data_IF_135711768548
#
_entry.id   IF_135711768548
#
_cell.length_a   1.000
_cell.length_b   1.000
_cell.length_c   1.000
_cell.angle_alpha   90.00
_cell.angle_beta   90.00
_cell.angle_gamma   90.00
#
_symmetry.space_group_name_H-M   'P 1'
#
loop_
_entity.id
_entity.type
_entity.pdbx_description
1 polymer ?
#
# COMPACT_ATOMS: atom_id res chain seq x y z
N UNK A 1 -39.29 -8.93 17.81
CA UNK A 1 -37.58 -9.22 18.37
C UNK A 1 -36.30 -8.63 17.42
N UNK A 2 -36.25 -8.22 17.33
CA UNK A 2 -34.39 -7.64 16.66
C UNK A 2 -33.64 -7.56 17.49
N UNK A 3 -32.97 -8.56 17.54
CA UNK A 3 -31.31 -8.46 18.02
C UNK A 3 -30.36 -7.71 17.36
N UNK A 4 -30.66 -6.92 17.98
CA UNK A 4 -29.51 -5.73 17.57
C UNK A 4 -27.95 -6.46 17.77
N UNK A 5 -27.42 -7.01 16.74
CA UNK A 5 -26.29 -7.63 16.59
C UNK A 5 -25.50 -6.69 16.61
N UNK A 6 -25.04 -5.82 17.32
CA UNK A 6 -23.85 -4.90 17.43
C UNK A 6 -22.63 -6.01 17.30
N UNK A 7 -22.10 -6.17 15.86
CA UNK A 7 -21.33 -6.70 15.44
C UNK A 7 -19.71 -6.11 15.97
N UNK A 8 -19.78 -6.58 17.80
CA UNK A 8 -18.71 -5.70 18.00
C UNK A 8 -17.35 -5.76 17.19
N UNK A 9 -16.73 -4.69 16.78
CA UNK A 9 -15.26 -4.62 16.17
C UNK A 9 -14.75 -5.64 16.59
N UNK A 10 -13.62 -6.46 15.82
CA UNK A 10 -12.65 -7.59 16.53
C UNK A 10 -11.65 -6.93 17.59
N UNK A 11 -11.65 -7.10 18.83
CA UNK A 11 -11.01 -6.56 19.74
C UNK A 11 -9.40 -6.45 19.69
N UNK A 12 -8.84 -7.54 18.34
CA UNK A 12 -7.80 -6.87 17.77
C UNK A 12 -7.65 -5.68 16.99
N UNK A 13 -8.72 -4.97 16.93
CA UNK A 13 -8.53 -3.38 16.04
C UNK A 13 -8.27 -2.47 17.63
N UNK A 14 -9.15 -3.36 18.47
CA UNK A 14 -8.74 -1.94 20.09
C UNK A 14 -7.17 -2.21 20.45
N UNK A 15 -6.32 -3.34 19.56
CA UNK A 15 -4.82 -3.24 20.77
C UNK A 15 -3.69 -3.24 20.29
N UNK A 16 -3.00 -2.24 21.02
CA UNK A 16 -1.49 -1.96 20.24
C UNK A 16 -0.54 -3.32 20.57
N UNK A 17 -0.82 -4.48 20.30
CA UNK A 17 -0.29 -5.36 20.97
C UNK A 17 1.18 -5.72 20.07
N UNK A 18 1.06 -4.68 19.01
CA UNK A 18 2.62 -4.92 18.34
C UNK A 18 3.68 -4.25 18.26
N UNK A 19 3.60 -3.07 19.24
CA UNK A 19 4.65 -2.28 19.15
C UNK A 19 5.79 -2.07 19.30
N UNK A 20 5.81 -3.02 20.68
CA UNK A 20 7.52 -2.97 21.04
C UNK A 20 8.36 -3.88 20.23
N UNK A 21 8.28 -4.88 19.08
CA UNK A 21 8.59 -5.63 17.71
C UNK A 21 9.36 -4.89 16.99
N UNK A 22 7.70 -3.63 16.61
CA UNK A 22 8.14 -3.39 15.35
C UNK A 22 9.33 -1.87 16.32
N UNK A 23 8.62 -1.00 17.46
CA UNK A 23 10.04 -0.59 17.74
C UNK A 23 11.47 -0.68 17.91
N UNK A 24 11.47 -1.78 18.16
CA UNK A 24 13.06 -2.70 17.78
C UNK A 24 13.17 -2.56 16.80
N UNK A 25 12.58 -3.59 15.79
CA UNK A 25 12.78 -3.53 14.44
C UNK A 25 13.66 -2.09 13.99
N UNK A 26 12.46 -0.97 14.16
CA UNK A 26 12.96 -0.35 13.99
C UNK A 26 14.36 0.62 14.12
N UNK A 27 14.58 0.71 15.32
CA UNK A 27 16.04 1.03 16.62
C UNK A 27 16.65 0.57 15.47
N UNK A 28 16.51 -0.56 15.52
CA UNK A 28 17.90 -1.64 14.87
C UNK A 28 18.17 -1.51 13.12
N UNK A 29 17.23 -1.02 12.49
CA UNK A 29 16.99 -0.97 11.29
C UNK A 29 17.74 0.80 11.09
N UNK A 30 17.42 1.61 11.73
CA UNK A 30 17.81 2.74 11.98
C UNK A 30 19.58 2.87 12.73
N UNK A 31 19.77 2.01 13.51
CA UNK A 31 21.10 1.89 14.13
C UNK A 31 22.18 1.00 12.80
N UNK A 32 21.79 0.46 12.11
CA UNK A 32 22.38 -0.48 11.12
C UNK A 32 22.08 1.05 9.75
N UNK A 33 20.97 1.46 9.18
CA UNK A 33 21.58 2.79 8.73
C UNK A 33 22.80 4.02 9.09
N UNK A 34 23.04 4.26 10.79
CA UNK A 34 23.53 5.40 11.08
C UNK A 34 25.01 4.70 11.13
N UNK A 35 25.66 3.17 11.51
CA UNK A 35 26.16 2.37 11.02
C UNK A 35 27.03 2.34 9.86
N UNK A 36 26.01 2.33 8.85
CA UNK A 36 26.26 2.09 7.87
C UNK A 36 27.27 3.85 7.04
N UNK A 37 26.39 4.67 7.21
CA UNK A 37 27.00 5.86 7.24
C UNK A 37 28.58 6.41 7.51
N UNK A 38 28.16 5.92 9.12
CA UNK A 38 29.64 5.86 9.14
C UNK A 38 31.13 5.06 8.85
N UNK A 39 30.54 3.91 8.41
CA UNK A 39 31.47 2.89 7.92
C UNK A 39 31.84 3.62 7.04
N UNK A 40 30.93 3.60 5.92
CA UNK A 40 31.43 5.13 4.33
C UNK A 40 32.17 5.91 4.47
N UNK A 41 31.53 6.89 5.86
CA UNK A 41 32.45 8.04 5.74
C UNK A 41 34.32 7.49 5.85
N UNK A 42 33.98 6.68 6.78
CA UNK A 42 35.70 5.96 7.02
C UNK A 42 36.16 5.53 5.96
N UNK A 43 35.61 4.65 5.75
CA UNK A 43 36.20 3.86 4.17
C UNK A 43 36.32 4.98 3.14
N UNK A 44 35.68 6.09 2.98
CA UNK A 44 36.44 7.03 1.72
C UNK A 44 37.23 7.78 2.58
N UNK A 45 37.79 8.30 4.41
CA UNK A 45 38.72 8.86 4.14
C UNK A 45 39.69 7.97 4.47
N UNK A 46 39.83 6.73 4.36
CA UNK A 46 41.08 5.88 4.11
C UNK A 46 41.29 5.38 3.09
N UNK A 47 40.88 6.72 1.77
CA UNK A 47 41.13 6.65 0.42
C UNK A 47 40.06 5.55 -0.47
N UNK A 48 39.35 5.04 -0.02
CA UNK A 48 38.41 4.48 -0.53
C UNK A 48 36.83 5.04 -1.14
N UNK A 49 36.81 5.95 -1.85
CA UNK A 49 35.42 6.57 -1.66
C UNK A 49 34.14 5.80 -2.26
N UNK A 50 34.80 4.82 -3.27
CA UNK A 50 33.79 3.99 -3.75
C UNK A 50 32.64 3.26 -2.62
N UNK A 51 33.56 2.98 -1.40
CA UNK A 51 32.48 2.40 -0.27
C UNK A 51 31.28 3.40 -0.03
N UNK A 52 31.70 4.86 0.57
CA UNK A 52 31.21 5.89 0.39
C UNK A 52 29.49 5.77 -0.67
N UNK A 53 29.35 5.62 -1.61
CA UNK A 53 28.04 5.64 -2.57
C UNK A 53 26.88 4.17 -1.72
N UNK A 54 28.09 2.96 -1.52
CA UNK A 54 26.80 1.79 -1.28
C UNK A 54 26.83 2.28 0.31
N UNK A 55 27.06 2.19 0.82
CA UNK A 55 26.94 2.69 2.49
C UNK A 55 25.71 3.65 2.67
N UNK A 56 25.86 4.85 1.60
CA UNK A 56 24.41 5.90 1.74
C UNK A 56 23.65 4.74 0.91
N UNK A 57 23.77 4.53 -0.29
CA UNK A 57 22.70 3.54 -1.07
C UNK A 57 21.84 2.98 0.08
N UNK A 58 22.54 1.95 0.97
CA UNK A 58 22.29 1.38 2.08
C UNK A 58 21.29 1.90 2.95
N UNK A 59 22.38 2.56 3.58
CA UNK A 59 21.27 3.63 4.66
C UNK A 59 19.99 4.24 3.83
N UNK A 60 19.91 4.82 2.80
CA UNK A 60 18.98 5.03 2.08
C UNK A 60 17.71 4.04 2.08
N UNK A 61 17.99 2.92 1.80
CA UNK A 61 17.26 1.55 2.05
C UNK A 61 16.56 1.35 2.67
N UNK A 62 17.35 1.09 4.04
CA UNK A 62 17.01 1.31 4.96
C UNK A 62 16.04 1.93 5.68
N UNK A 63 16.40 3.38 5.82
CA UNK A 63 15.40 4.40 6.06
C UNK A 63 13.98 4.26 5.00
N UNK A 64 13.63 4.40 4.02
CA UNK A 64 13.22 4.35 3.19
C UNK A 64 12.02 2.91 3.92
N UNK A 65 12.64 1.73 4.25
CA UNK A 65 11.97 0.63 4.76
C UNK A 65 11.27 0.78 6.21
N UNK A 66 12.39 1.72 6.92
CA UNK A 66 11.75 2.05 8.37
C UNK A 66 10.50 3.14 7.78
N UNK A 67 10.53 4.15 7.34
CA UNK A 67 9.52 5.29 7.01
C UNK A 67 8.38 4.09 6.02
N UNK A 68 8.40 3.77 5.48
CA UNK A 68 7.43 2.81 4.77
C UNK A 68 6.50 2.22 6.10
N UNK A 69 7.28 0.68 6.88
CA UNK A 69 6.47 0.60 8.17
C UNK A 69 6.08 2.15 8.67
N UNK A 70 6.64 2.81 9.02
CA UNK A 70 6.07 3.89 9.96
C UNK A 70 4.83 4.89 9.58
N UNK A 71 4.89 4.90 7.92
CA UNK A 71 3.47 5.14 7.18
C UNK A 71 2.54 4.33 7.16
N UNK A 72 2.30 3.14 6.90
CA UNK A 72 1.93 2.15 7.52
C UNK A 72 0.84 2.59 8.86
N UNK A 73 1.68 2.63 10.32
CA UNK A 73 0.70 2.72 11.51
C UNK A 73 0.89 4.36 11.95
N UNK A 74 1.44 5.60 11.33
CA UNK A 74 1.32 6.57 11.80
C UNK A 74 -0.29 7.24 11.25
N UNK A 75 -0.60 7.94 12.54
CA UNK A 75 -1.64 8.28 12.96
C UNK A 75 -2.59 8.59 11.52
N UNK A 76 -4.08 8.25 11.50
CA UNK A 76 -5.11 8.95 9.93
C UNK A 76 -5.66 9.40 10.27
N UNK A 77 -5.65 9.87 8.71
CA UNK A 77 -6.22 10.94 9.06
C UNK A 77 -7.72 10.68 8.82
N UNK A 78 -8.34 11.68 9.40
CA UNK A 78 -10.05 11.86 9.37
C UNK A 78 -10.58 11.74 7.89
N UNK A 79 -11.44 10.53 7.66
CA UNK A 79 -12.10 10.10 6.77
C UNK A 79 -12.39 11.16 5.71
N UNK A 80 -13.08 12.13 6.16
CA UNK A 80 -13.59 13.08 5.24
C UNK A 80 -12.48 13.95 4.16
N UNK A 81 -11.27 14.32 4.82
CA UNK A 81 -9.94 14.95 4.30
C UNK A 81 -9.21 14.10 2.98
N UNK A 82 -10.06 12.61 2.87
CA UNK A 82 -9.51 11.63 2.43
C UNK A 82 -10.70 11.69 1.10
N UNK A 83 -11.80 11.63 1.29
CA UNK A 83 -12.76 11.64 0.18
C UNK A 83 -13.17 12.52 -0.99
N UNK A 84 -12.99 12.53 -1.93
CA UNK A 84 -13.14 13.09 -3.20
C UNK A 84 -14.34 12.63 -3.94
N UNK A 85 -14.82 13.59 -4.63
CA UNK A 85 -15.62 13.51 -5.27
C UNK A 85 -15.21 13.75 -6.71
N UNK A 86 -15.14 12.00 -7.45
CA UNK A 86 -14.35 12.59 -9.06
C UNK A 86 -15.45 12.42 -9.97
N UNK A 87 -15.53 12.69 -11.49
CA UNK A 87 -15.97 12.47 -12.27
C UNK A 87 -15.47 11.25 -13.26
N UNK A 88 -15.99 10.11 -13.44
CA UNK A 88 -15.04 9.02 -14.44
C UNK A 88 -16.64 8.30 -15.49
N UNK A 89 -16.23 8.87 -16.69
CA UNK A 89 -17.14 8.25 -17.41
C UNK A 89 -18.62 9.24 -17.44
N UNK A 90 -18.36 10.52 -17.10
CA UNK A 90 -19.77 11.25 -16.89
C UNK A 90 -20.10 10.87 -15.43
N UNK A 91 -20.10 10.18 -14.93
CA UNK A 91 -20.88 9.65 -13.63
C UNK A 91 -20.00 10.15 -12.17
N UNK A 92 -20.12 10.54 -11.87
CA UNK A 92 -19.70 11.03 -10.50
C UNK A 92 -19.40 10.43 -9.43
N UNK A 93 -18.54 9.82 -9.27
CA UNK A 93 -18.49 8.73 -7.89
C UNK A 93 -17.56 9.19 -6.40
N UNK A 94 -17.73 8.78 -5.51
CA UNK A 94 -17.28 9.09 -4.48
C UNK A 94 -15.91 8.34 -4.92
N UNK A 95 -14.28 8.72 -4.68
CA UNK A 95 -13.28 8.36 -3.83
C UNK A 95 -12.89 8.36 -2.81
N UNK A 96 -11.93 7.13 -2.11
CA UNK A 96 -11.07 7.01 -1.06
C UNK A 96 -9.78 6.75 -1.58
N UNK A 97 -8.65 7.87 -1.79
CA UNK A 97 -7.54 7.37 -1.96
C UNK A 97 -6.46 6.92 -1.21
N UNK A 98 -5.16 5.90 -1.27
CA UNK A 98 -4.26 5.07 -0.49
C UNK A 98 -3.23 6.30 -0.07
N UNK A 99 -2.74 5.82 0.78
CA UNK A 99 -1.50 7.06 1.05
C UNK A 99 -0.37 7.13 0.09
N UNK A 100 -0.60 8.52 -0.55
CA UNK A 100 0.63 9.09 -1.13
C UNK A 100 2.21 8.85 -0.55
N UNK A 101 2.25 9.00 0.80
CA UNK A 101 3.32 8.55 1.28
C UNK A 101 4.05 7.59 1.18
N UNK A 102 3.16 6.12 1.21
CA UNK A 102 3.68 4.72 1.22
C UNK A 102 3.34 4.35 -0.35
N UNK A 103 3.07 4.70 -0.91
CA UNK A 103 3.11 4.96 -2.70
C UNK A 103 4.56 5.61 -3.17
N UNK A 104 5.15 6.76 -2.15
CA UNK A 104 6.24 7.45 -2.95
C UNK A 104 7.64 6.53 -2.40
N UNK A 105 7.38 6.21 -0.72
CA UNK A 105 8.01 5.60 -0.18
C UNK A 105 8.83 3.98 -0.51
N UNK A 106 7.45 3.59 -1.14
CA UNK A 106 7.56 2.11 -2.07
C UNK A 106 8.29 2.45 -3.01
N UNK A 107 8.41 3.37 -4.57
CA UNK A 107 8.86 3.81 -5.28
C UNK A 107 10.45 4.09 -5.32
N UNK A 108 10.73 5.08 -4.02
CA UNK A 108 12.04 5.29 -3.18
C UNK A 108 12.83 4.63 -3.86
N UNK A 109 12.07 3.23 -2.33
CA UNK A 109 12.60 1.90 -1.78
C UNK A 109 13.38 0.87 -3.52
N UNK A 110 12.28 0.85 -4.63
CA UNK A 110 12.65 -0.21 -5.48
C UNK A 110 13.70 0.69 -5.97
N UNK A 111 13.84 2.19 -6.19
CA UNK A 111 14.81 2.87 -7.01
C UNK A 111 16.27 2.43 -6.60
N UNK A 112 15.98 2.78 -5.43
CA UNK A 112 17.11 2.69 -4.25
C UNK A 112 17.65 0.98 -4.70
N UNK A 113 17.00 0.24 -4.70
CA UNK A 113 17.30 -1.31 -4.69
C UNK A 113 18.28 -1.42 -5.92
N UNK A 114 17.01 -0.93 -7.23
CA UNK A 114 17.46 -0.87 -8.53
C UNK A 114 18.84 0.00 -8.89
N UNK A 115 18.97 1.23 -8.33
CA UNK A 115 20.52 1.72 -8.40
C UNK A 115 21.48 0.85 -7.83
N UNK A 116 21.21 0.38 -6.45
CA UNK A 116 22.43 -0.08 -5.73
C UNK A 116 22.85 -1.45 -6.82
N UNK A 117 22.39 -2.28 -7.21
CA UNK A 117 22.42 -3.01 -8.14
C UNK A 117 22.78 -3.17 -8.99
N UNK A 118 22.40 -1.83 -9.72
CA UNK A 118 22.68 -1.71 -11.15
C UNK A 118 24.65 -1.12 -10.88
N UNK A 119 24.50 -0.21 -10.14
CA UNK A 119 25.91 0.25 -9.92
C UNK A 119 27.07 -0.50 -9.47
N UNK A 120 26.63 -1.36 -8.42
CA UNK A 120 27.75 -2.88 -8.22
C UNK A 120 28.25 -3.37 -9.18
N UNK A 121 26.89 -4.02 -10.13
CA UNK A 121 27.44 -4.64 -11.18
C UNK A 121 28.02 -3.55 -12.25
N UNK A 122 27.81 -3.12 -12.73
CA UNK A 122 28.65 -1.99 -13.41
C UNK A 122 30.16 -2.05 -12.97
N UNK A 123 30.21 -1.82 -11.71
CA UNK A 123 32.25 -1.79 -11.26
C UNK A 123 32.46 -2.87 -10.98
N UNK A 124 32.15 -4.30 -11.20
CA UNK A 124 31.86 -5.34 -11.08
C UNK A 124 32.43 -5.45 -12.56
N UNK A 125 31.88 -5.34 -13.41
CA UNK A 125 31.92 -5.71 -14.69
C UNK A 125 33.48 -4.55 -15.39
N UNK A 126 33.46 -3.61 -15.30
CA UNK A 126 34.64 -2.86 -15.05
C UNK A 126 36.25 -2.98 -14.17
N UNK A 127 36.23 -3.32 -13.28
CA UNK A 127 37.13 -3.96 -12.54
C UNK A 127 37.79 -5.16 -12.84
N UNK A 128 37.31 -6.16 -13.55
CA UNK A 128 37.13 -7.28 -13.56
C UNK A 128 38.52 -7.27 -14.93
N UNK A 129 39.43 -7.62 -14.49
CA UNK A 129 41.13 -7.87 -15.22
C UNK A 129 41.14 -9.32 -15.55
N UNK A 130 40.29 -9.97 -16.20
CA UNK A 130 40.93 -11.38 -16.28
C UNK A 130 39.64 -12.10 -16.85
N UNK A 131 39.88 -12.88 -18.34
CA UNK A 131 38.91 -13.41 -18.44
C UNK A 131 38.16 -14.63 -18.38
N UNK A 132 37.79 -14.76 -17.16
CA UNK A 132 36.86 -15.51 -16.71
C UNK A 132 35.68 -14.78 -16.89
N UNK A 133 34.19 -15.38 -16.75
CA UNK A 133 33.05 -15.39 -16.88
C UNK A 133 32.70 -14.62 -15.84
N UNK A 134 31.83 -13.11 -16.15
CA UNK A 134 31.66 -11.90 -14.90
C UNK A 134 30.33 -12.45 -14.10
N UNK A 135 29.80 -13.74 -13.75
CA UNK A 135 29.01 -14.10 -13.44
C UNK A 135 28.33 -13.23 -12.14
N UNK A 136 29.10 -13.07 -11.30
CA UNK A 136 28.93 -12.11 -10.31
C UNK A 136 27.61 -11.00 -10.54
N UNK A 137 28.48 -9.76 -11.68
CA UNK A 137 28.29 -9.14 -12.08
C UNK A 137 26.72 -9.22 -13.18
N UNK A 138 26.83 -10.27 -13.68
CA UNK A 138 25.04 -10.82 -14.76
C UNK A 138 24.11 -10.99 -13.70
N UNK A 139 24.74 -11.39 -11.99
CA UNK A 139 23.64 -11.94 -11.56
C UNK A 139 22.81 -10.42 -10.62
N UNK A 140 23.78 -9.89 -10.34
CA UNK A 140 23.15 -8.64 -9.50
C UNK A 140 22.92 -7.75 -10.67
N UNK A 141 23.16 -7.40 -12.00
CA UNK A 141 22.94 -6.48 -12.87
C UNK A 141 21.27 -6.86 -13.56
N UNK A 142 20.96 -8.36 -13.55
CA UNK A 142 19.89 -8.78 -13.35
C UNK A 142 19.10 -8.49 -12.31
N UNK A 143 19.32 -8.62 -11.43
CA UNK A 143 18.41 -8.45 -10.06
C UNK A 143 17.87 -6.94 -10.22
N UNK A 144 19.27 -5.93 -10.21
CA UNK A 144 19.25 -4.45 -11.00
C UNK A 144 17.94 -4.02 -11.93
N UNK A 145 17.78 -4.90 -13.01
CA UNK A 145 17.03 -5.02 -13.91
C UNK A 145 15.49 -5.19 -13.71
N UNK A 146 15.48 -6.23 -12.65
CA UNK A 146 14.38 -6.80 -12.08
C UNK A 146 13.69 -5.49 -11.29
N UNK A 147 14.34 -4.84 -10.24
CA UNK A 147 13.93 -3.77 -9.63
C UNK A 147 13.50 -3.00 -10.34
N UNK A 148 14.11 -2.31 -11.59
CA UNK A 148 13.94 -1.40 -12.56
C UNK A 148 12.68 -1.28 -12.98
N UNK A 149 12.19 -2.95 -13.41
CA UNK A 149 11.22 -3.57 -13.76
C UNK A 149 9.80 -2.75 -13.20
N UNK A 150 10.16 -2.48 -11.90
CA UNK A 150 9.09 -1.79 -10.68
C UNK A 150 8.36 -0.33 -11.08
N UNK A 151 9.77 0.28 -11.02
CA UNK A 151 9.72 1.57 -11.56
C UNK A 151 9.27 1.81 -12.66
N UNK A 152 9.95 1.37 -14.01
CA UNK A 152 9.24 1.28 -15.10
C UNK A 152 7.64 1.17 -15.36
N UNK A 153 6.81 -0.34 -14.13
CA UNK A 153 5.63 -0.29 -14.41
C UNK A 153 5.28 0.70 -13.73
N UNK A 154 5.30 1.60 -12.33
CA UNK A 154 5.04 2.86 -12.01
C UNK A 154 4.69 4.12 -12.78
N UNK A 155 6.00 4.19 -13.57
CA UNK A 155 6.19 5.08 -14.53
C UNK A 155 5.34 4.81 -15.99
N UNK A 156 4.93 3.79 -16.08
CA UNK A 156 4.18 3.58 -17.25
C UNK A 156 2.69 3.40 -16.58
N UNK A 157 2.24 3.58 -15.25
CA UNK A 157 1.09 3.94 -14.70
C UNK A 157 -0.22 2.31 -14.84
N UNK A 158 1.16 1.44 -15.17
CA UNK A 158 0.65 0.19 -14.40
C UNK A 158 0.36 -0.26 -13.46
N UNK A 159 1.78 0.21 -12.32
CA UNK A 159 1.84 0.67 -10.92
C UNK A 159 1.28 1.85 -10.46
N UNK A 160 -0.03 2.44 -9.65
CA UNK A 160 -0.40 3.39 -9.44
C UNK A 160 -1.20 3.24 -7.74
N UNK A 161 -1.07 5.00 -7.37
CA UNK A 161 -1.64 4.53 -6.33
C UNK A 161 -2.97 4.42 -5.96
N UNK A 162 -3.16 3.47 -5.46
CA UNK A 162 -4.44 2.45 -4.98
C UNK A 162 -5.73 3.71 -4.52
N UNK A 163 -6.63 2.98 -5.25
CA UNK A 163 -8.31 3.90 -4.24
C UNK A 163 -9.20 2.73 -4.37
N UNK A 164 -10.00 3.32 -3.78
CA UNK A 164 -11.66 2.83 -3.07
C UNK A 164 -12.77 3.97 -4.28
N UNK A 165 -13.00 3.63 -5.27
CA UNK A 165 -13.63 4.27 -5.83
C UNK A 165 -15.36 3.40 -5.58
N UNK A 166 -16.73 4.51 -4.79
CA UNK A 166 -17.86 3.99 -4.54
C UNK A 166 -19.03 4.74 -5.76
N UNK A 167 -19.62 4.01 -6.52
CA UNK A 167 -20.77 4.34 -7.28
C UNK A 167 -22.33 4.18 -6.73
N UNK A 168 -23.42 4.69 -7.62
CA UNK A 168 -24.43 3.81 -7.10
C UNK A 168 -24.22 2.74 -7.88
N UNK A 169 -23.39 1.97 -8.48
CA UNK A 169 -23.52 0.92 -9.42
C UNK A 169 -22.46 -0.30 -8.52
N UNK A 170 -21.78 -0.04 -7.39
CA UNK A 170 -21.15 -0.97 -6.83
C UNK A 170 -19.68 -0.45 -6.47
N UNK A 171 -18.41 -1.33 -5.89
CA UNK A 171 -17.71 -0.66 -5.24
C UNK A 171 -16.34 -1.07 -6.21
N UNK A 172 -15.92 -0.20 -6.50
CA UNK A 172 -14.34 -0.49 -7.36
C UNK A 172 -13.61 -0.27 -6.30
N UNK A 173 -12.11 -1.18 -6.66
CA UNK A 173 -11.34 -0.92 -5.84
C UNK A 173 -9.82 -1.25 -7.24
N UNK A 174 -8.82 -0.61 -6.91
CA UNK A 174 -7.87 -0.23 -7.78
C UNK A 174 -6.82 -0.75 -6.60
N UNK A 175 -6.09 -1.22 -6.21
CA UNK A 175 -5.13 -2.04 -6.04
C UNK A 175 -3.73 -1.35 -6.77
N UNK A 176 -2.52 -1.73 -5.79
CA UNK A 176 -1.10 -1.41 -6.80
C UNK A 176 -1.17 -2.41 -8.24
N UNK A 177 -1.60 -3.25 -7.99
CA UNK A 177 -1.22 -4.17 -9.23
C UNK A 177 -2.24 -4.55 -9.71
N UNK A 178 -3.54 -4.61 -9.26
CA UNK A 178 -4.98 -5.07 -9.67
C UNK A 178 -6.42 -4.20 -9.62
N UNK A 179 -7.43 -4.54 -10.28
CA UNK A 179 -8.20 -3.99 -10.24
C UNK A 179 -9.45 -5.04 -10.27
N UNK A 180 -10.59 -4.24 -8.57
CA UNK A 180 -11.89 -5.22 -8.29
C UNK A 180 -12.67 -4.72 -8.28
N UNK A 181 -13.87 -4.98 -9.62
CA UNK A 181 -15.15 -4.38 -9.45
C UNK A 181 -16.42 -5.62 -8.58
N UNK A 182 -16.73 -4.55 -7.62
CA UNK A 182 -18.25 -5.81 -7.45
C UNK A 182 -19.60 -5.09 -7.21
N UNK A 183 -20.91 -5.14 -8.11
CA UNK A 183 -22.14 -4.57 -7.65
C UNK A 183 -22.45 -4.56 -6.46
N UNK A 184 -23.24 -3.58 -5.83
CA UNK A 184 -23.97 -3.99 -4.65
C UNK A 184 -25.60 -4.47 -4.65
N UNK A 185 -25.51 -5.16 -5.73
CA UNK A 185 -26.45 -6.60 -5.67
C UNK A 185 -25.96 -7.83 -5.43
N UNK A 186 -24.35 -7.30 -5.66
CA UNK A 186 -23.41 -8.64 -5.43
C UNK A 186 -22.48 -9.07 -4.12
N UNK A 187 -23.25 -7.80 -3.26
CA UNK A 187 -22.32 -7.34 -2.07
C UNK A 187 -23.38 -8.46 -0.90
N UNK A 188 -22.96 -9.62 -0.77
CA UNK A 188 -23.61 -10.52 0.50
C UNK A 188 -23.85 -9.70 1.94
N UNK A 189 -22.21 -9.07 2.50
CA UNK A 189 -22.61 -8.27 3.68
C UNK A 189 -20.92 -8.04 3.72
N UNK A 190 -20.85 -6.92 4.82
CA UNK A 190 -19.53 -6.29 5.29
C UNK A 190 -18.85 -6.99 6.64
N UNK A 191 -17.90 -7.52 6.48
CA UNK A 191 -17.15 -8.09 7.88
C UNK A 191 -15.85 -7.10 8.53
N UNK A 192 -15.53 -6.77 9.65
CA UNK A 192 -14.55 -6.40 9.65
C UNK A 192 -13.44 -7.83 9.99
N UNK A 193 -12.38 -7.67 9.60
CA UNK A 193 -11.85 -9.06 10.35
C UNK A 193 -10.12 -8.71 10.45
N UNK A 194 -9.32 -9.28 10.92
CA UNK A 194 -7.83 -8.95 11.01
C UNK A 194 -7.02 -10.30 10.51
N UNK A 195 -5.87 -10.01 9.53
CA UNK A 195 -5.16 -11.20 9.16
C UNK A 195 -4.10 -10.33 9.05
N UNK A 196 -3.70 -10.44 10.66
CA UNK A 196 -2.77 -9.46 11.07
C UNK A 196 -2.07 -7.90 11.12
N UNK A 197 -3.37 -7.39 10.31
CA UNK A 197 -3.70 -6.15 10.83
C UNK A 197 -5.34 -6.06 9.74
N UNK A 198 -5.60 -4.99 10.96
CA UNK A 198 -6.89 -4.31 10.41
C UNK A 198 -7.48 -4.52 9.02
N UNK A 199 -8.17 -5.16 8.41
CA UNK A 199 -8.73 -5.61 6.92
C UNK A 199 -10.64 -5.22 7.27
N UNK A 200 -11.14 -4.42 5.79
CA UNK A 200 -12.95 -4.42 5.94
C UNK A 200 -12.54 -5.42 4.77
N UNK A 201 -13.20 -6.37 5.18
CA UNK A 201 -14.25 -7.32 3.94
C UNK A 201 -15.77 -7.22 3.30
N UNK A 202 -15.80 -6.85 1.84
CA UNK A 202 -16.90 -6.51 1.20
C UNK A 202 -17.09 -8.64 0.93
N UNK A 203 -17.92 -9.28 1.17
CA UNK A 203 -18.29 -10.58 0.55
C UNK A 203 -18.86 -10.32 -0.51
N UNK A 204 -18.93 -10.57 -1.35
CA UNK A 204 -19.65 -10.96 -2.65
C UNK A 204 -20.50 -12.41 -2.38
N UNK A 205 -21.86 -12.72 -3.32
CA UNK A 205 -22.21 -13.51 -3.18
C UNK A 205 -21.38 -14.68 -4.10
N UNK A 206 -21.75 -16.18 -4.35
CA UNK A 206 -20.50 -16.92 -4.79
C UNK A 206 -21.12 -16.61 -6.45
N UNK A 207 -22.17 -16.15 -6.51
CA UNK A 207 -22.25 -15.96 -7.96
C UNK A 207 -22.67 -15.01 -8.33
N UNK A 208 -21.95 -13.91 -7.78
CA UNK A 208 -21.65 -12.14 -8.17
C UNK A 208 -21.31 -12.07 -9.23
N UNK A 209 -21.80 -11.07 -10.23
CA UNK A 209 -20.64 -10.76 -11.39
C UNK A 209 -19.50 -9.98 -11.00
N UNK A 210 -18.60 -10.48 -10.58
CA UNK A 210 -17.07 -10.14 -9.70
C UNK A 210 -16.19 -9.63 -11.20
N UNK A 211 -15.69 -8.67 -11.32
CA UNK A 211 -15.12 -8.63 -12.49
C UNK A 211 -13.27 -8.16 -11.84
N UNK A 212 -11.73 -8.87 -12.02
CA UNK A 212 -11.19 -8.54 -11.36
C UNK A 212 -9.77 -9.04 -12.63
N UNK A 213 -9.09 -8.21 -12.21
CA UNK A 213 -7.96 -8.25 -12.92
C UNK A 213 -6.28 -7.81 -12.55
N UNK A 214 -5.39 -8.52 -12.81
CA UNK A 214 -3.91 -8.13 -12.34
C UNK A 214 -3.36 -7.16 -13.90
N UNK A 215 -3.16 -5.79 -12.99
CA UNK A 215 -2.46 -4.86 -13.98
C UNK A 215 -1.21 -5.05 -14.34
N UNK A 216 -0.61 -5.45 -13.75
CA UNK A 216 1.02 -6.29 -13.80
C UNK A 216 1.27 -7.48 -13.93
N UNK A 217 1.68 -8.29 -14.58
CA UNK A 217 2.37 -9.80 -15.25
C UNK A 217 3.23 -9.81 -14.10
N UNK A 218 4.25 -9.27 -13.68
CA UNK A 218 5.61 -9.44 -12.81
C UNK A 218 5.33 -9.12 -11.16
N UNK A 219 4.68 -7.95 -10.91
CA UNK A 219 4.68 -7.46 -9.86
C UNK A 219 3.09 -7.25 -9.49
N UNK A 220 2.87 -8.83 -8.86
CA UNK A 220 1.57 -9.16 -8.01
C UNK A 220 1.68 -8.68 -6.75
N UNK A 221 1.67 -7.66 -6.29
CA UNK A 221 2.09 -7.17 -5.11
C UNK A 221 1.32 -7.55 -4.02
N UNK A 222 0.09 -7.24 -4.53
CA UNK A 222 -1.41 -7.48 -3.83
C UNK A 222 -2.14 -8.62 -4.46
N UNK A 223 -2.70 -9.48 -3.66
CA UNK A 223 -3.26 -10.34 -4.04
C UNK A 223 -4.73 -10.42 -4.13
N UNK A 224 -5.54 -10.86 -5.14
CA UNK A 224 -6.80 -10.86 -5.46
C UNK A 224 -7.35 -11.90 -4.49
N UNK A 225 -8.36 -11.51 -3.62
CA UNK A 225 -8.77 -13.31 -2.92
C UNK A 225 -9.24 -13.87 -4.22
N UNK A 226 -9.72 -15.43 -4.09
CA UNK A 226 -9.77 -16.23 -4.67
C UNK A 226 -11.54 -16.30 -4.61
N UNK A 227 -12.47 -15.73 -4.08
CA UNK A 227 -13.36 -15.83 -3.67
C UNK A 227 -14.12 -14.41 -4.14
N UNK A 228 -15.58 -14.00 -4.86
CA UNK A 228 -15.99 -12.83 -4.71
C UNK A 228 -15.83 -11.82 -3.67
N UNK A 229 -14.95 -10.89 -3.57
CA UNK A 229 -14.46 -9.95 -2.13
C UNK A 229 -13.98 -9.05 -2.53
N UNK A 230 -14.31 -8.22 -1.93
CA UNK A 230 -13.16 -7.00 -1.93
C UNK A 230 -12.77 -6.62 -0.61
N UNK A 231 -11.27 -7.02 -0.27
CA UNK A 231 -10.16 -6.47 0.71
C UNK A 231 -9.73 -5.43 0.85
N UNK A 232 -10.31 -4.43 1.98
CA UNK A 232 -10.13 -3.19 1.96
C UNK A 232 -8.65 -3.11 2.95
N UNK A 233 -7.44 -3.38 2.87
CA UNK A 233 -6.05 -3.57 3.86
C UNK A 233 -6.58 -1.74 4.33
N UNK A 234 -6.71 -1.68 5.61
CA UNK A 234 -6.82 -0.69 6.46
C UNK A 234 -5.47 0.11 6.48
N UNK A 235 -4.15 -0.27 6.09
CA UNK A 235 -2.87 -0.19 6.54
C UNK A 235 -2.70 1.24 4.96
N UNK A 236 -3.16 0.43 3.89
CA UNK A 236 -2.60 1.59 2.98
C UNK A 236 -3.82 2.51 2.45
N UNK A 237 -4.53 2.73 3.55
CA UNK A 237 -5.24 4.15 3.50
C UNK A 237 -4.89 4.98 4.59
N UNK A 238 -4.74 6.30 4.46
CA UNK A 238 -4.77 7.63 5.18
C UNK A 238 -6.19 7.70 5.70
N UNK A 239 -6.85 6.91 6.28
CA UNK A 239 -8.18 6.92 6.81
C UNK A 239 -8.21 6.27 8.28
N UNK A 240 -8.95 6.10 9.57
CA UNK A 240 -8.98 5.83 10.48
C UNK A 240 -10.05 4.39 10.02
N UNK A 241 -9.63 3.34 10.14
CA UNK A 241 -10.22 1.87 10.02
C UNK A 241 -11.51 1.33 10.35
N UNK A 242 -11.92 2.53 11.57
CA UNK A 242 -13.42 2.06 12.02
C UNK A 242 -14.16 3.57 11.23
N UNK A 243 -13.66 4.04 10.99
CA UNK A 243 -14.51 5.54 10.08
C UNK A 243 -14.83 5.16 8.78
N UNK A 244 -13.65 4.46 8.34
CA UNK A 244 -13.80 3.59 6.71
C UNK A 244 -15.44 2.62 6.58
N UNK A 245 -14.93 1.49 7.70
CA UNK A 245 -15.61 0.66 8.14
C UNK A 245 -17.16 0.92 8.14
N UNK A 246 -17.26 1.94 9.12
CA UNK A 246 -18.82 2.49 9.53
C UNK A 246 -19.88 3.15 7.92
N UNK A 247 -18.46 3.67 7.49
CA UNK A 247 -18.75 3.99 6.15
C UNK A 247 -19.38 3.52 5.32
N UNK A 248 -18.62 2.77 4.86
CA UNK A 248 -19.07 1.62 3.79
C UNK A 248 -19.97 0.65 4.49
N UNK A 249 -20.43 -0.11 5.47
CA UNK A 249 -21.31 -0.51 6.34
C UNK A 249 -22.62 0.18 6.01
N UNK A 250 -22.83 1.56 6.15
CA UNK A 250 -23.62 2.16 6.03
C UNK A 250 -24.46 2.20 4.64
N UNK A 251 -23.55 2.36 3.57
CA UNK A 251 -23.61 1.87 1.95
C UNK A 251 -24.23 0.60 1.65
N UNK A 252 -23.80 -0.44 2.40
CA UNK A 252 -23.77 -1.87 2.60
C UNK A 252 -25.44 -1.93 3.22
N UNK A 253 -25.67 -1.48 4.06
CA UNK A 253 -26.99 -1.07 5.22
C UNK A 253 -28.24 -0.76 4.64
N UNK A 254 -27.63 0.24 4.01
CA UNK A 254 -28.80 1.19 3.50
C UNK A 254 -28.94 1.52 1.77
N UNK A 255 -29.31 0.52 0.86
CA UNK A 255 -29.11 0.96 -0.21
C UNK A 255 -29.80 2.22 -1.54
N UNK A 256 -30.62 2.90 -0.37
CA UNK A 256 -31.29 4.22 -0.62
C UNK A 256 -30.12 5.38 -0.81
N UNK A 257 -28.99 4.85 0.94
CA UNK A 257 -28.02 6.13 0.36
C UNK A 257 -27.19 5.89 -0.43
N UNK A 258 -26.94 4.78 -1.01
CA UNK A 258 -26.27 4.54 -2.41
C UNK A 258 -26.49 5.99 -3.06
N UNK A 259 -27.62 6.50 -3.68
CA UNK A 259 -27.89 7.70 -4.20
C UNK A 259 -26.91 8.87 -4.52
N UNK A 260 -26.44 9.18 -2.87
CA UNK A 260 -25.40 10.28 -3.01
C UNK A 260 -24.18 9.97 -3.11
N UNK A 261 -23.49 9.11 -3.48
CA UNK A 261 -22.06 8.75 -3.77
C UNK A 261 -22.22 9.01 -5.30
N UNK A 262 -20.57 10.15 -4.94
CA UNK A 262 -19.89 11.10 -6.07
C UNK A 262 -21.02 12.22 -5.79
N UNK A 263 -21.09 12.71 -4.59
CA UNK A 263 -22.15 13.64 -4.09
C UNK A 263 -21.29 14.60 -2.78
N UNK A 264 -21.25 15.74 -2.87
CA UNK A 264 -21.18 16.70 -1.45
C UNK A 264 -21.93 15.61 -0.23
N UNK A 265 -23.17 15.43 -0.43
CA UNK A 265 -23.46 14.35 0.58
C UNK A 265 -22.73 13.07 1.36
N UNK A 266 -22.46 12.56 0.56
CA UNK A 266 -21.59 11.46 0.27
C UNK A 266 -20.00 12.16 1.46
N UNK A 267 -19.69 12.76 1.02
CA UNK A 267 -19.16 13.69 2.25
C UNK A 267 -19.09 14.31 3.59
N UNK A 268 -19.99 14.81 3.42
CA UNK A 268 -21.07 15.23 4.82
C UNK A 268 -21.26 13.72 6.07
N UNK A 269 -21.24 12.79 5.08
CA UNK A 269 -22.22 11.53 5.44
C UNK A 269 -20.79 11.08 6.56
N UNK A 270 -19.39 11.29 5.72
CA UNK A 270 -18.30 10.73 6.41
C UNK A 270 -18.12 11.61 7.34
N UNK A 271 -18.07 13.09 7.44
CA UNK A 271 -17.98 14.03 8.65
C UNK A 271 -19.14 13.60 10.20
N UNK A 272 -20.09 13.45 9.48
CA UNK A 272 -21.18 12.91 10.49
C UNK A 272 -20.91 11.48 11.06
N UNK A 273 -20.56 10.60 10.37
CA UNK A 273 -20.05 9.01 10.88
C UNK A 273 -19.08 9.61 11.87
N UNK A 274 -18.45 10.57 11.90
CA UNK A 274 -17.05 10.67 12.95
C UNK A 274 -17.74 11.58 14.68
N UNK A 275 -18.90 10.79 15.22
CA UNK A 275 -19.21 11.30 16.06
C UNK A 275 -18.01 11.44 17.41
N UNK A 276 -17.22 12.40 17.09
CA UNK A 276 -16.35 13.04 18.24
C UNK A 276 -15.50 11.84 18.47
N UNK A 277 -14.25 12.05 19.23
CA UNK A 277 -12.71 12.31 20.11
C UNK A 277 -13.83 12.36 21.17
#
# INVERSE_FOLDING_TARGET
MQSSEHFDLPSEWKGNRRGAQYRLATIVLLALAGLSLLLGFLFSAAGTPAALKYCLLFALILTLTVGLGAAARIDRANLPSNIKTVELHGVSKTQISYSFAQYCLLIGLMSSCSAFCVIAATEIFVRQRGGSFPGASLVIGALGVFFASFVMSAALGRIRRGELILSNQGVEQRGWSFESRLEWSGIAGIVPAFNGHPVVLLIGYANAGWHRRYTTRIWRIDRLPPVPMIEVDCRKFDVDCRELYGYLRHYVDTPAAREELGTEAAIERARRANPAR
#
